data_IF_715926706727
#
_entry.id   IF_715926706727
#
_cell.length_a   1.000
_cell.length_b   1.000
_cell.length_c   1.000
_cell.angle_alpha   90.00
_cell.angle_beta   90.00
_cell.angle_gamma   90.00
#
_symmetry.space_group_name_H-M   'P 1'
#
loop_
_entity.id
_entity.type
_entity.pdbx_description
1 polymer ?
#
# COMPACT_ATOMS: atom_id res chain seq x y z
N UNK A 1 10.07 5.05 -41.57
CA UNK A 1 8.90 4.92 -40.75
C UNK A 1 9.15 5.35 -39.34
N UNK A 2 8.69 6.63 -39.12
CA UNK A 2 8.92 6.80 -37.68
C UNK A 2 7.67 6.02 -37.28
N UNK A 3 8.62 5.38 -36.07
CA UNK A 3 6.93 4.81 -35.54
C UNK A 3 6.10 5.89 -34.94
N UNK A 4 4.77 6.53 -34.90
CA UNK A 4 4.23 7.22 -34.65
C UNK A 4 4.12 6.47 -32.95
N UNK A 5 4.03 7.60 -32.19
CA UNK A 5 3.79 7.29 -30.47
C UNK A 5 2.00 6.94 -30.78
N UNK A 6 1.85 5.62 -30.63
CA UNK A 6 0.55 5.73 -30.38
C UNK A 6 -0.16 6.01 -29.59
N UNK A 7 -1.08 7.25 -29.42
CA UNK A 7 -1.26 8.39 -28.56
C UNK A 7 -1.80 7.37 -26.84
N UNK A 8 -3.03 6.09 -27.64
CA UNK A 8 -3.80 5.37 -27.09
C UNK A 8 -3.04 4.38 -26.03
N UNK A 9 -1.80 3.97 -26.77
CA UNK A 9 -1.27 3.32 -25.47
C UNK A 9 -0.40 3.82 -24.09
N UNK A 10 -0.16 5.04 -24.36
CA UNK A 10 0.45 5.74 -23.66
C UNK A 10 -0.73 5.92 -22.54
N UNK A 11 -1.82 6.48 -22.89
CA UNK A 11 -3.16 6.69 -22.33
C UNK A 11 -3.38 5.56 -21.59
N UNK A 12 -3.56 4.12 -22.11
CA UNK A 12 -3.86 3.06 -21.28
C UNK A 12 -2.79 2.49 -20.31
N UNK A 13 -1.37 2.75 -20.99
CA UNK A 13 -0.42 2.07 -19.67
C UNK A 13 -0.75 3.10 -18.48
N UNK A 14 -0.95 4.55 -18.71
CA UNK A 14 -1.21 5.43 -17.31
C UNK A 14 -2.56 5.39 -16.87
N UNK A 15 -3.11 4.32 -17.54
CA UNK A 15 -4.67 4.08 -16.88
C UNK A 15 -4.70 3.16 -15.75
N UNK A 16 -3.52 1.75 -16.52
CA UNK A 16 -3.09 0.71 -16.14
C UNK A 16 -2.31 0.90 -14.58
N UNK A 17 -1.44 1.96 -14.44
CA UNK A 17 -0.47 2.00 -13.71
C UNK A 17 -1.60 2.68 -12.25
N UNK A 18 -2.75 3.65 -12.55
CA UNK A 18 -3.57 4.17 -11.64
C UNK A 18 -4.35 3.39 -11.26
N UNK A 19 -5.00 2.31 -12.00
CA UNK A 19 -6.00 1.05 -11.80
C UNK A 19 -4.81 0.12 -10.46
N UNK A 20 -3.71 0.15 -10.42
CA UNK A 20 -2.77 -0.53 -9.86
C UNK A 20 -2.56 -0.03 -8.39
N UNK A 21 -2.12 1.06 -8.67
CA UNK A 21 -2.18 2.18 -7.24
C UNK A 21 -3.49 2.09 -6.45
N UNK A 22 -4.30 2.40 -7.35
CA UNK A 22 -6.05 2.21 -6.61
C UNK A 22 -6.17 0.59 -5.80
N UNK A 23 -5.75 -0.19 -6.52
CA UNK A 23 -6.34 -1.63 -5.92
C UNK A 23 -5.27 -1.81 -4.56
N UNK A 24 -3.82 -0.88 -4.59
CA UNK A 24 -2.85 -0.93 -3.39
C UNK A 24 -3.72 -0.35 -2.30
N UNK A 25 -3.83 0.91 -2.71
CA UNK A 25 -4.97 1.44 -1.63
C UNK A 25 -5.41 0.97 -1.36
N UNK A 26 -6.72 0.22 -1.82
CA UNK A 26 -7.65 -0.81 -1.23
C UNK A 26 -6.77 -2.12 -0.13
N UNK A 27 -5.81 -2.81 -1.10
CA UNK A 27 -5.30 -3.84 -0.17
C UNK A 27 -4.85 -3.44 1.21
N UNK A 28 -4.35 -1.90 1.24
CA UNK A 28 -3.79 -1.18 2.42
C UNK A 28 -5.12 -1.31 4.02
N UNK A 29 -6.23 -0.64 2.73
CA UNK A 29 -6.93 -0.03 4.16
C UNK A 29 -7.53 -1.22 4.72
N UNK A 30 -7.62 -2.20 3.79
CA UNK A 30 -7.92 -3.98 4.43
C UNK A 30 -7.32 -4.36 5.34
N UNK A 31 -5.79 -4.42 5.17
CA UNK A 31 -4.67 -4.37 6.41
C UNK A 31 -4.92 -3.58 7.53
N UNK A 32 -4.92 -2.25 7.12
CA UNK A 32 -5.51 -1.50 8.33
C UNK A 32 -6.38 -1.82 9.10
N UNK A 33 -7.66 -2.19 8.39
CA UNK A 33 -8.97 -2.48 9.02
C UNK A 33 -8.65 -3.76 10.10
N UNK A 34 -8.02 -4.89 9.45
CA UNK A 34 -7.75 -6.27 9.80
C UNK A 34 -6.93 -6.23 10.95
N UNK A 35 -5.52 -5.40 11.25
CA UNK A 35 -4.79 -5.22 12.33
C UNK A 35 -5.27 -3.91 13.16
N UNK A 36 -6.42 -3.27 12.83
CA UNK A 36 -7.42 -2.63 13.91
C UNK A 36 -8.07 -3.32 14.97
N UNK A 37 -8.76 -4.10 13.91
CA UNK A 37 -9.94 -4.93 14.62
C UNK A 37 -9.16 -6.56 15.31
N UNK A 38 -7.90 -6.65 15.06
CA UNK A 38 -6.93 -7.44 16.04
C UNK A 38 -6.77 -6.99 17.24
N UNK A 39 -7.04 -5.60 17.48
CA UNK A 39 -6.21 -5.42 18.77
C UNK A 39 -5.22 -4.10 18.56
N UNK A 40 -4.07 -4.06 17.44
CA UNK A 40 -2.55 -4.01 17.33
C UNK A 40 -2.60 -2.26 17.21
N UNK A 41 -2.04 -1.87 18.28
CA UNK A 41 -1.94 -0.30 18.52
C UNK A 41 -1.71 0.15 17.60
N UNK A 42 -1.92 1.74 17.49
CA UNK A 42 -1.94 2.47 16.21
C UNK A 42 -2.22 2.23 14.86
N UNK A 43 -3.01 0.76 14.52
CA UNK A 43 -4.00 0.70 13.62
C UNK A 43 -5.26 1.48 13.48
N UNK A 44 -5.70 1.72 12.33
CA UNK A 44 -6.54 2.44 11.94
C UNK A 44 -6.40 2.60 10.37
N UNK A 45 -7.62 2.57 9.97
CA UNK A 45 -7.39 3.03 8.06
C UNK A 45 -7.40 4.65 8.29
N UNK A 46 -6.75 5.02 7.46
CA UNK A 46 -6.01 5.91 7.04
C UNK A 46 -5.11 6.47 6.08
N UNK A 47 -5.69 7.67 5.32
CA UNK A 47 -4.60 7.57 3.65
C UNK A 47 -3.60 8.54 4.19
N UNK A 48 -3.17 9.47 5.62
CA UNK A 48 -2.13 10.18 5.77
C UNK A 48 -0.50 9.34 5.31
N UNK A 49 0.02 10.07 4.75
CA UNK A 49 1.77 9.27 4.39
C UNK A 49 2.17 9.18 5.54
N UNK A 50 2.24 10.29 6.50
CA UNK A 50 2.90 9.83 7.87
C UNK A 50 2.40 8.67 8.78
N UNK A 51 1.17 9.03 8.75
CA UNK A 51 0.36 8.12 9.52
C UNK A 51 0.86 6.55 9.19
N UNK A 52 0.85 6.38 7.23
CA UNK A 52 1.27 4.74 7.00
C UNK A 52 3.10 4.26 7.20
N UNK A 53 3.45 5.54 7.22
CA UNK A 53 5.08 5.47 7.63
C UNK A 53 4.44 4.68 9.38
N UNK A 54 4.31 5.04 9.78
CA UNK A 54 4.35 5.30 11.55
C UNK A 54 4.03 3.35 11.14
N UNK A 55 2.80 3.30 10.69
CA UNK A 55 2.46 2.16 10.92
C UNK A 55 3.01 0.93 9.91
N UNK A 56 3.40 1.41 8.97
CA UNK A 56 4.66 0.24 8.70
C UNK A 56 6.04 0.38 9.04
N UNK A 57 6.36 1.41 9.96
CA UNK A 57 7.41 0.87 11.06
C UNK A 57 7.03 0.11 12.54
N UNK A 58 6.12 0.53 12.90
CA UNK A 58 5.25 -0.55 13.64
C UNK A 58 5.75 -2.24 13.46
N UNK A 59 4.86 -2.58 11.90
CA UNK A 59 5.06 -4.06 10.91
C UNK A 59 6.81 -4.40 11.64
N UNK A 60 7.08 -3.67 10.71
CA UNK A 60 8.97 -3.92 10.87
C UNK A 60 9.65 -3.94 12.64
N UNK A 61 8.70 -3.27 13.11
CA UNK A 61 9.61 -3.38 14.55
C UNK A 61 8.37 -5.23 15.35
N UNK A 62 7.05 -5.27 15.15
CA UNK A 62 6.60 -6.51 15.64
C UNK A 62 7.45 -7.83 15.06
N UNK A 63 7.53 -7.56 13.72
CA UNK A 63 7.98 -8.53 13.01
C UNK A 63 9.67 -9.13 13.11
N UNK A 64 10.55 -7.90 13.51
CA UNK A 64 11.54 -7.95 13.58
C UNK A 64 11.74 -8.66 15.16
N UNK A 65 10.90 -8.36 16.29
CA UNK A 65 10.91 -8.67 17.41
C UNK A 65 10.39 -10.22 17.49
N UNK A 66 9.65 -10.99 16.96
CA UNK A 66 9.01 -12.01 16.59
C UNK A 66 9.94 -13.05 15.95
N UNK A 67 10.86 -12.61 14.88
CA UNK A 67 12.14 -13.33 14.08
C UNK A 67 13.19 -13.42 15.28
N UNK A 68 13.09 -12.83 16.58
CA UNK A 68 14.62 -13.18 17.64
C UNK A 68 13.84 -13.81 18.88
N UNK A 69 12.55 -13.83 19.11
CA UNK A 69 11.81 -14.63 20.16
C UNK A 69 12.01 -16.06 20.09
N UNK A 70 12.62 -16.72 20.57
CA UNK A 70 13.05 -18.30 21.06
C UNK A 70 11.47 -19.37 20.74
#
# INVERSE_FOLDING_TARGET
>A
MELQCVPDLDEQMKQIDINIVAELDKIVAQQQDTLCRAGVPAFHITSSPREIELQMAIISFILTVRARLP
#
